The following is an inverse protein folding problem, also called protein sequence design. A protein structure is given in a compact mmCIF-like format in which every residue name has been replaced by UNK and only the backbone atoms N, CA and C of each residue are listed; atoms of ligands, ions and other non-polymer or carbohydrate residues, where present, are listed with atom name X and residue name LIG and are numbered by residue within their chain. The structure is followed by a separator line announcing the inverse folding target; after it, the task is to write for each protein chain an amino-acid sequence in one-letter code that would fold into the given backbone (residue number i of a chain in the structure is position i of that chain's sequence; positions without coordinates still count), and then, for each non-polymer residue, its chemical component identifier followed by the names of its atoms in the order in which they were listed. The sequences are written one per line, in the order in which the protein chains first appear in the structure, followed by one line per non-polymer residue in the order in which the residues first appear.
data_IF_984704311136
#
_entry.id   IF_984704311136
#
_cell.length_a   1.000
_cell.length_b   1.000
_cell.length_c   1.000
_cell.angle_alpha   90.00
_cell.angle_beta   90.00
_cell.angle_gamma   90.00
#
_symmetry.space_group_name_H-M   'P 1'
#
loop_
_entity.id
_entity.type
_entity.pdbx_description
1 polymer ?
#
# COMPACT_ATOMS: atom_id res chain seq x y z
N UNK A 1 6.69 8.79 -17.02
CA UNK A 1 5.80 8.66 -15.84
C UNK A 1 5.95 10.50 -14.81
N UNK A 2 5.22 11.09 -14.83
CA UNK A 2 5.87 12.47 -14.09
C UNK A 2 4.88 12.35 -12.84
N UNK A 3 5.16 12.84 -11.60
CA UNK A 3 4.93 11.82 -10.67
C UNK A 3 4.79 13.36 -9.37
N UNK A 4 3.64 13.97 -9.78
CA UNK A 4 3.46 15.31 -8.21
C UNK A 4 3.62 14.22 -6.51
N UNK A 5 4.59 14.62 -5.60
CA UNK A 5 4.52 14.21 -4.43
C UNK A 5 4.15 15.07 -3.44
N UNK A 6 3.20 15.26 -2.53
CA UNK A 6 2.98 15.69 -1.42
C UNK A 6 3.43 14.99 0.20
N UNK A 7 4.78 15.03 0.55
CA UNK A 7 4.76 14.15 1.15
C UNK A 7 4.74 15.21 2.57
N UNK A 8 4.52 14.64 4.22
CA UNK A 8 4.12 15.36 5.17
C UNK A 8 4.84 14.36 6.08
N UNK A 9 4.86 12.97 5.68
CA UNK A 9 5.45 12.02 6.23
C UNK A 9 6.71 11.49 6.03
N UNK A 10 7.28 10.20 6.58
CA UNK A 10 8.57 9.39 6.48
C UNK A 10 7.82 8.43 5.40
N UNK A 11 6.74 7.90 4.75
CA UNK A 11 6.26 6.95 4.50
C UNK A 11 6.68 7.98 2.35
N UNK A 12 5.89 9.04 2.65
CA UNK A 12 6.14 9.51 1.18
C UNK A 12 7.16 9.82 1.09
N UNK A 13 8.47 10.53 1.92
CA UNK A 13 9.42 10.54 1.48
C UNK A 13 10.40 9.49 1.02
N UNK A 14 9.95 8.09 2.00
CA UNK A 14 10.80 6.96 1.18
C UNK A 14 9.91 6.75 -0.02
N UNK A 15 8.55 6.60 -0.45
CA UNK A 15 8.52 6.29 -1.55
C UNK A 15 8.94 7.27 -2.63
N UNK A 16 8.92 8.58 -2.63
CA UNK A 16 9.66 9.50 -3.28
C UNK A 16 11.04 8.73 -3.99
N UNK A 17 11.89 8.44 -3.12
CA UNK A 17 13.51 8.04 -2.46
C UNK A 17 13.50 6.58 -3.64
N UNK A 18 12.33 5.99 -3.67
CA UNK A 18 11.61 4.63 -4.19
C UNK A 18 11.75 5.06 -5.82
N UNK A 19 10.63 5.84 -6.21
CA UNK A 19 9.96 6.13 -7.33
C UNK A 19 11.17 6.77 -8.51
N UNK A 20 12.48 7.64 -7.09
CA UNK A 20 13.54 7.77 -8.17
C UNK A 20 14.17 6.94 -8.68
N UNK A 21 14.43 5.60 -8.26
CA UNK A 21 14.97 4.58 -8.66
C UNK A 21 14.15 4.19 -9.67
N UNK A 22 13.29 4.60 -10.43
CA UNK A 22 12.54 3.76 -11.85
C UNK A 22 12.74 4.55 -13.03
N UNK A 23 13.48 4.08 -13.89
CA UNK A 23 13.91 4.34 -15.41
C UNK A 23 12.87 5.31 -16.09
N UNK A 24 11.70 4.89 -15.66
CA UNK A 24 10.06 5.70 -16.70
C UNK A 24 10.82 6.51 -16.01
N UNK A 25 10.85 7.34 -14.63
CA UNK A 25 10.22 8.63 -13.98
C UNK A 25 11.17 9.31 -14.97
N UNK A 26 9.89 10.60 -15.35
CA UNK A 26 10.56 11.64 -15.89
C UNK A 26 10.53 12.89 -14.76
N UNK A 27 10.25 12.99 -14.21
CA UNK A 27 9.83 14.23 -12.98
C UNK A 27 8.95 13.53 -11.92
N UNK A 28 10.03 13.65 -10.63
CA UNK A 28 9.32 13.61 -9.09
C UNK A 28 8.79 15.69 -8.89
N UNK A 29 7.44 15.63 -9.19
CA UNK A 29 7.22 17.30 -8.40
C UNK A 29 7.42 16.96 -7.08
N UNK A 30 7.49 17.93 -6.17
CA UNK A 30 7.33 18.17 -4.71
C UNK A 30 6.25 19.22 -4.64
N UNK A 31 5.15 18.45 -3.67
CA UNK A 31 4.33 19.54 -3.69
C UNK A 31 4.16 20.32 -2.28
N UNK A 32 3.56 21.29 -2.30
CA UNK A 32 3.58 21.42 -1.22
C UNK A 32 4.74 22.13 -0.39
N UNK A 33 5.79 21.69 0.20
CA UNK A 33 6.77 21.75 0.56
C UNK A 33 7.98 22.62 0.11
N UNK A 34 8.41 23.27 0.82
CA UNK A 34 9.75 24.21 0.30
C UNK A 34 11.16 23.60 0.96
N UNK A 35 11.30 22.69 0.84
CA UNK A 35 12.42 21.85 1.34
C UNK A 35 12.84 20.82 0.90
N UNK A 36 14.37 20.55 -0.23
CA UNK A 36 14.99 19.65 -0.55
C UNK A 36 15.85 18.86 0.51
N UNK A 37 15.22 17.70 -0.06
CA UNK A 37 16.02 16.28 0.85
C UNK A 37 16.14 15.13 -0.22
N UNK A 38 16.29 15.71 -1.56
CA UNK A 38 17.03 14.87 -2.70
C UNK A 38 17.41 15.12 -3.72
N UNK A 39 18.95 15.89 -3.63
CA UNK A 39 20.23 15.93 -4.75
C UNK A 39 19.40 14.87 -6.27
N UNK A 40 18.46 14.46 -6.57
CA UNK A 40 18.36 14.56 -7.70
C UNK A 40 18.04 15.44 -8.77
N UNK A 41 18.33 15.33 -9.65
CA UNK A 41 17.61 16.23 -11.02
C UNK A 41 16.30 16.63 -11.30
N UNK A 42 15.53 15.20 -11.50
CA UNK A 42 14.66 14.61 -11.83
C UNK A 42 13.56 15.37 -10.40
N UNK A 43 13.91 15.74 -9.54
CA UNK A 43 13.49 16.27 -8.23
C UNK A 43 13.05 17.71 -8.37
N UNK A 44 12.28 18.27 -8.65
CA UNK A 44 11.60 19.53 -8.81
C UNK A 44 10.49 20.27 -7.43
N UNK A 45 10.83 21.65 -7.07
CA UNK A 45 9.55 22.31 -6.54
C UNK A 45 8.50 22.67 -7.43
N UNK A 46 7.29 22.26 -6.70
CA UNK A 46 6.34 22.75 -7.57
C UNK A 46 5.07 23.43 -7.10
N UNK A 47 4.62 24.30 -7.48
CA UNK A 47 2.86 24.36 -6.56
C UNK A 47 1.55 24.31 -7.38
N UNK A 48 2.07 23.54 -8.81
CA UNK A 48 0.62 23.37 -9.76
C UNK A 48 0.94 22.03 -10.06
N UNK A 49 -0.02 21.46 -10.45
CA UNK A 49 -0.14 19.77 -10.83
C UNK A 49 -0.07 19.87 -12.15
N UNK A 50 -0.42 20.75 -13.30
CA UNK A 50 -0.19 20.63 -14.29
C UNK A 50 1.02 20.05 -15.09
N UNK A 51 0.37 19.04 -15.93
CA UNK A 51 1.57 18.07 -16.70
C UNK A 51 2.01 17.57 -15.71
N UNK A 52 1.81 16.67 -14.60
CA UNK A 52 1.78 15.98 -13.79
C UNK A 52 0.79 14.56 -13.67
N UNK A 53 0.83 12.96 -14.39
CA UNK A 53 0.13 12.29 -14.14
C UNK A 53 -0.82 11.74 -13.08
N UNK A 54 -0.23 11.76 -11.97
CA UNK A 54 -0.78 11.34 -10.79
C UNK A 54 -0.15 12.33 -9.09
N UNK A 55 -1.33 12.33 -8.43
CA UNK A 55 -0.70 12.94 -7.13
C UNK A 55 -0.54 11.72 -6.26
N UNK A 56 0.50 11.99 -5.34
CA UNK A 56 0.74 10.71 -4.20
C UNK A 56 0.90 11.73 -2.77
N UNK A 57 -0.04 11.21 -1.89
CA UNK A 57 -0.13 11.71 -0.61
C UNK A 57 0.29 10.73 0.45
N UNK A 58 1.05 11.22 1.64
CA UNK A 58 0.85 10.72 2.90
C UNK A 58 -0.09 11.45 4.16
N UNK A 59 -0.92 12.57 3.52
CA UNK A 59 -1.47 13.36 4.27
C UNK A 59 -2.68 12.14 4.68
N UNK A 60 -2.58 11.88 5.61
CA UNK A 60 -4.20 11.27 6.07
C UNK A 60 -5.45 12.04 6.62
N UNK A 61 -4.80 13.41 7.12
CA UNK A 61 -5.83 14.47 7.48
C UNK A 61 -6.86 15.03 6.48
N UNK A 62 -5.63 15.56 5.56
CA UNK A 62 -6.10 16.12 4.31
C UNK A 62 -6.13 15.62 2.79
N UNK A 63 -6.62 14.03 2.96
CA UNK A 63 -6.43 13.06 2.09
C UNK A 63 -7.83 13.41 1.13
N UNK A 64 -8.98 13.30 1.52
CA UNK A 64 -10.28 14.39 0.66
C UNK A 64 -9.70 15.24 0.14
N UNK A 65 -8.94 16.45 0.99
CA UNK A 65 -8.66 17.93 0.08
C UNK A 65 -7.93 17.94 -0.86
N UNK A 66 -6.66 16.81 -0.86
CA UNK A 66 -5.56 16.39 -2.22
C UNK A 66 -6.41 15.24 -3.20
N UNK A 67 -7.45 14.66 -2.82
CA UNK A 67 -8.27 13.75 -3.80
C UNK A 67 -8.65 15.05 -4.51
N UNK A 68 -9.52 15.62 -4.00
CA UNK A 68 -10.41 16.98 -4.66
C UNK A 68 -9.67 17.61 -5.65
N UNK A 69 -7.98 18.29 -5.27
CA UNK A 69 -7.30 19.14 -5.96
C UNK A 69 -6.93 18.16 -7.15
N UNK A 70 -6.25 16.65 -6.75
CA UNK A 70 -6.01 15.79 -8.14
C UNK A 70 -7.28 15.64 -8.71
N UNK A 71 -8.03 15.53 -8.18
CA UNK A 71 -9.57 15.22 -9.44
C UNK A 71 -10.03 15.97 -10.17
N UNK A 72 -9.53 17.70 -9.98
CA UNK A 72 -9.72 19.02 -10.23
C UNK A 72 -8.95 19.29 -11.19
N UNK A 73 -7.70 19.03 -11.27
CA UNK A 73 -6.43 19.17 -12.05
C UNK A 73 -6.46 18.18 -13.16
N UNK A 74 -7.39 16.92 -12.89
CA UNK A 74 -7.48 15.91 -13.93
C UNK A 74 -6.60 15.25 -14.15
N UNK A 75 -5.72 14.46 -12.51
CA UNK A 75 -4.45 13.50 -12.12
C UNK A 75 -5.68 12.87 -11.58
N UNK A 76 -5.38 10.81 -11.52
CA UNK A 76 -4.99 10.12 -11.18
C UNK A 76 -4.63 10.56 -9.62
N UNK A 77 -4.90 9.46 -8.48
CA UNK A 77 -4.53 10.07 -7.35
C UNK A 77 -4.27 8.84 -6.06
N UNK A 78 -3.06 8.60 -5.65
CA UNK A 78 -2.84 7.58 -3.96
C UNK A 78 -2.83 8.06 -2.86
N UNK A 79 -3.63 8.22 -1.74
CA UNK A 79 -3.51 8.60 -0.72
C UNK A 79 -3.66 7.47 0.19
N UNK A 80 -3.00 7.58 1.55
CA UNK A 80 -2.48 6.65 2.87
C UNK A 80 -3.60 6.39 3.45
N UNK A 81 -4.50 7.49 3.37
CA UNK A 81 -6.08 7.52 4.29
C UNK A 81 -6.89 6.22 3.87
N UNK A 82 -6.86 5.40 4.63
CA UNK A 82 -8.24 4.25 4.50
C UNK A 82 -9.61 4.54 3.67
N UNK A 83 -9.71 6.33 4.53
CA UNK A 83 -11.12 6.46 3.72
C UNK A 83 -11.11 7.76 3.36
N UNK A 84 -11.84 8.21 2.09
CA UNK A 84 -12.30 9.76 1.73
C UNK A 84 -13.70 10.00 2.14
N UNK A 85 -13.85 11.50 1.19
CA UNK A 85 -14.75 11.40 1.15
C UNK A 85 -16.00 10.98 0.42
N UNK A 86 -17.29 10.22 0.78
CA UNK A 86 -18.02 9.20 -0.25
C UNK A 86 -18.28 9.96 -1.36
N UNK A 87 -18.51 11.12 -1.74
CA UNK A 87 -18.65 11.44 -3.20
C UNK A 87 -17.57 11.15 -4.20
N UNK A 88 -16.29 11.30 -3.50
CA UNK A 88 -14.96 11.14 -4.53
C UNK A 88 -15.15 9.96 -5.33
N UNK A 89 -15.99 8.64 -4.96
CA UNK A 89 -15.98 7.99 -5.74
C UNK A 89 -16.44 7.42 -7.17
N UNK A 90 -17.80 8.73 -7.15
CA UNK A 90 -18.66 8.73 -8.18
C UNK A 90 -18.13 9.74 -8.83
N UNK A 91 -17.07 11.16 -8.35
CA UNK A 91 -16.68 12.28 -8.86
C UNK A 91 -15.24 11.75 -10.10
N UNK A 92 -14.39 10.23 -9.51
CA UNK A 92 -13.34 10.19 -10.01
C UNK A 92 -13.67 9.19 -10.92
N UNK A 93 -14.78 8.37 -11.19
CA UNK A 93 -15.26 7.53 -11.97
C UNK A 93 -15.94 8.43 -13.27
N UNK A 94 -16.59 9.43 -12.79
CA UNK A 94 -17.18 10.49 -13.97
C UNK A 94 -16.57 11.34 -14.79
N UNK A 95 -15.18 11.56 -13.77
CA UNK A 95 -14.01 11.98 -14.68
C UNK A 95 -12.86 10.82 -15.43
N UNK A 96 -13.37 9.79 -15.24
CA UNK A 96 -12.12 8.52 -16.22
C UNK A 96 -11.17 8.61 -15.47
N UNK A 97 -11.10 8.85 -14.05
CA UNK A 97 -9.52 8.92 -13.37
C UNK A 97 -9.80 7.76 -11.90
N UNK A 98 -8.27 7.52 -11.55
CA UNK A 98 -8.30 6.61 -10.60
C UNK A 98 -7.83 6.93 -9.32
N UNK A 99 -8.64 6.74 -8.51
CA UNK A 99 -8.37 6.83 -6.70
C UNK A 99 -8.16 6.15 -6.13
N UNK A 100 -6.76 5.77 -5.68
CA UNK A 100 -6.53 4.33 -4.70
C UNK A 100 -6.45 5.04 -2.85
N UNK A 101 -7.12 4.31 -2.37
CA UNK A 101 -7.07 4.85 -1.09
C UNK A 101 -6.39 3.53 0.12
N UNK A 102 -6.32 3.42 0.91
CA UNK A 102 -5.63 2.98 1.78
C UNK A 102 -4.22 2.42 1.23
N UNK A 103 -3.03 3.29 0.53
CA UNK A 103 -2.55 3.17 -0.05
C UNK A 103 -1.04 3.56 0.72
N UNK A 104 -0.17 2.57 1.45
CA UNK A 104 1.01 3.44 2.85
C UNK A 104 0.83 3.05 3.81
N UNK A 105 -0.17 1.49 4.11
CA UNK A 105 -0.28 1.35 5.41
C UNK A 105 0.01 -0.25 5.15
N UNK A 106 0.71 -0.94 6.41
CA UNK A 106 1.69 -2.29 6.72
C UNK A 106 -0.20 -3.25 6.49
N UNK A 107 -1.04 -2.77 6.94
CA UNK A 107 -2.52 -3.13 6.56
C UNK A 107 -2.62 -3.38 4.82
N UNK A 108 -2.49 -2.39 4.17
CA UNK A 108 -2.91 -2.37 2.68
C UNK A 108 -2.20 -3.44 1.92
N UNK A 109 -0.68 -3.92 2.34
CA UNK A 109 -0.08 -5.09 1.75
C UNK A 109 -0.54 -6.12 2.08
N UNK A 110 -0.82 -6.69 3.69
CA UNK A 110 -1.83 -7.31 3.99
C UNK A 110 -2.98 -7.92 3.01
N UNK A 111 -3.82 -6.84 2.63
CA UNK A 111 -5.00 -6.57 2.37
C UNK A 111 -4.56 -7.45 0.42
N UNK A 112 -3.72 -6.88 -0.22
CA UNK A 112 -3.46 -6.93 -1.78
C UNK A 112 -2.60 -8.82 -1.34
N UNK A 113 -1.91 -8.80 -0.62
CA UNK A 113 -1.76 -10.42 -0.63
C UNK A 113 -2.72 -11.31 0.14
N UNK A 114 -3.71 -11.10 1.09
CA UNK A 114 -5.21 -11.68 0.97
C UNK A 114 -5.85 -11.88 -0.21
N UNK A 115 -5.69 -10.84 -0.64
CA UNK A 115 -6.65 -10.93 -2.56
C UNK A 115 -5.94 -11.40 -3.47
N UNK A 116 -4.56 -11.75 -3.40
CA UNK A 116 -3.73 -12.19 -4.40
C UNK A 116 -3.62 -13.83 -4.09
N UNK A 117 -3.99 -14.32 -2.72
CA UNK A 117 -3.85 -15.69 -2.07
C UNK A 117 -5.23 -16.48 -2.52
N UNK A 118 -6.58 -15.77 -2.01
CA UNK A 118 -7.13 -15.94 -2.37
C UNK A 118 -8.03 -16.10 -3.44
N UNK A 119 -7.50 -15.51 -4.84
CA UNK A 119 -7.60 -15.66 -6.32
C UNK A 119 -7.25 -16.93 -6.67
N UNK A 120 -6.15 -17.41 -6.29
CA UNK A 120 -5.42 -18.53 -6.45
C UNK A 120 -6.00 -19.83 -5.61
N UNK A 121 -6.79 -19.67 -4.84
CA UNK A 121 -7.09 -20.97 -3.96
C UNK A 121 -8.98 -21.05 -4.13
N UNK A 122 -8.96 -22.60 -4.16
CA UNK A 122 -10.25 -22.80 -4.83
C UNK A 122 -10.58 -23.57 -3.18
N UNK A 123 -12.02 -22.81 -2.81
CA UNK A 123 -13.27 -22.97 -1.87
C UNK A 123 -12.15 -22.80 -0.47
N UNK A 124 -11.71 -21.89 -0.78
CA UNK A 124 -11.29 -20.82 0.39
C UNK A 124 -12.30 -21.15 1.84
N UNK A 125 -12.11 -21.44 2.29
CA UNK A 125 -12.54 -22.12 4.27
C UNK A 125 -12.24 -21.31 4.86
N UNK A 126 -10.80 -20.87 5.03
CA UNK A 126 -10.60 -19.33 6.05
C UNK A 126 -9.69 -18.57 5.50
N UNK A 127 -9.98 -17.33 6.05
CA UNK A 127 -8.53 -16.16 5.60
C UNK A 127 -7.95 -15.36 7.15
N UNK A 128 -6.89 -15.46 7.45
CA UNK A 128 -6.67 -14.77 8.60
C UNK A 128 -5.37 -13.69 7.84
N UNK A 129 -6.24 -12.38 7.76
CA UNK A 129 -4.93 -11.33 7.88
C UNK A 129 -4.68 -10.54 9.14
N UNK A 130 -2.79 -10.01 9.39
CA UNK A 130 -1.85 -9.88 10.21
C UNK A 130 -1.02 -8.86 9.79
N UNK A 131 -0.99 -7.89 10.90
CA UNK A 131 0.00 -6.65 10.42
C UNK A 131 0.20 -6.18 11.64
N UNK A 132 1.62 -5.92 11.51
CA UNK A 132 2.41 -4.98 12.69
C UNK A 132 1.62 -3.61 12.81
N UNK A 133 1.43 -3.56 14.34
CA UNK A 133 1.36 -1.48 14.59
C UNK A 133 2.18 -1.19 15.65
N UNK A 134 2.70 0.18 15.52
CA UNK A 134 3.56 0.42 16.64
C UNK A 134 2.28 0.39 17.86
N UNK A 135 3.22 0.04 18.83
CA UNK A 135 3.07 -0.10 20.09
C UNK A 135 3.50 -1.32 20.93
N UNK A 136 3.64 -1.30 22.22
CA UNK A 136 3.75 -2.23 23.30
C UNK A 136 3.47 -3.97 22.85
N UNK A 137 3.94 -4.73 22.74
CA UNK A 137 4.16 -5.98 22.42
C UNK A 137 3.25 -6.43 23.36
N UNK A 138 2.67 -7.50 22.96
CA UNK A 138 1.95 -8.12 23.76
C UNK A 138 1.71 -9.79 24.30
N UNK A 139 1.54 -10.39 25.50
CA UNK A 139 2.37 -11.40 26.02
C UNK A 139 0.95 -12.47 25.72
N UNK A 140 0.06 -12.36 25.20
CA UNK A 140 -0.94 -13.53 25.22
C UNK A 140 -1.74 -13.10 23.65
N UNK A 141 -2.80 -14.00 23.15
CA UNK A 141 -3.12 -13.64 22.53
C UNK A 141 -3.77 -14.32 21.07
N UNK A 142 -3.54 -13.72 19.99
CA UNK A 142 -3.25 -14.60 18.36
C UNK A 142 -1.98 -14.95 18.27
N UNK A 143 -1.42 -16.01 18.31
CA UNK A 143 0.09 -16.20 17.52
C UNK A 143 -0.25 -16.40 16.40
N UNK A 144 0.95 -15.06 15.89
CA UNK A 144 1.12 -14.47 14.39
C UNK A 144 2.58 -14.87 14.01
N UNK A 145 2.90 -15.66 13.06
CA UNK A 145 4.54 -16.06 12.30
C UNK A 145 4.58 -14.51 11.28
N UNK A 146 5.39 -13.98 11.37
CA UNK A 146 6.00 -12.71 10.48
C UNK A 146 7.24 -13.31 9.92
N UNK A 147 7.97 -13.47 8.32
CA UNK A 147 9.48 -13.36 8.47
C UNK A 147 9.91 -12.79 9.25
N UNK A 148 11.41 -12.88 9.41
CA UNK A 148 12.62 -12.28 10.18
C UNK A 148 12.42 -11.24 9.20
N UNK A 149 13.18 -10.05 9.89
CA UNK A 149 13.38 -9.83 11.54
C UNK A 149 12.37 -9.98 12.40
N UNK A 150 11.20 -9.73 12.03
CA UNK A 150 10.12 -9.32 13.35
C UNK A 150 9.32 -10.53 13.71
N UNK A 151 9.40 -11.94 13.06
CA UNK A 151 9.32 -13.69 13.84
C UNK A 151 8.34 -13.12 14.37
N UNK A 152 8.31 -14.76 15.13
CA UNK A 152 6.50 -14.40 16.31
C UNK A 152 6.18 -13.97 16.79
N UNK A 153 5.38 -13.37 17.14
CA UNK A 153 4.33 -12.06 18.10
C UNK A 153 2.54 -12.42 18.44
N UNK A 154 2.23 -12.10 19.14
CA UNK A 154 1.52 -11.60 19.69
C UNK A 154 -0.43 -11.02 19.40
N UNK A 155 -0.88 -11.53 18.23
CA UNK A 155 -1.63 -10.32 18.03
C UNK A 155 -3.47 -10.24 19.11
N UNK A 156 -3.95 -9.42 18.29
CA UNK A 156 -5.15 -8.99 18.67
C UNK A 156 -6.23 -8.92 17.54
N UNK A 157 -7.27 -9.19 17.50
CA UNK A 157 -8.40 -9.70 16.65
C UNK A 157 -9.37 -8.35 16.72
N UNK A 158 -9.01 -7.24 15.37
CA UNK A 158 -9.80 -6.46 15.48
C UNK A 158 -10.82 -6.53 14.35
N UNK A 159 -11.26 -7.53 13.27
CA UNK A 159 -12.24 -7.49 12.66
C UNK A 159 -12.40 -9.14 12.27
N UNK A 160 -13.90 -9.47 12.05
CA UNK A 160 -14.21 -10.89 11.98
C UNK A 160 -14.08 -11.68 10.52
N UNK A 161 -13.92 -11.07 9.45
CA UNK A 161 -14.11 -11.75 8.61
C UNK A 161 -13.63 -10.39 7.19
N UNK A 162 -12.90 -10.65 6.54
CA UNK A 162 -11.82 -12.04 6.66
C UNK A 162 -11.55 -11.54 8.14
N UNK A 163 -10.59 -12.60 8.62
CA UNK A 163 -10.24 -12.47 10.18
C UNK A 163 -9.01 -11.55 9.98
N UNK A 164 -9.04 -10.16 10.84
CA UNK A 164 -7.91 -9.25 11.17
C UNK A 164 -7.42 -9.14 12.49
N UNK A 165 -5.89 -9.14 12.52
CA UNK A 165 -5.61 -8.93 13.63
C UNK A 165 -4.33 -8.11 13.46
N UNK A 166 -4.36 -7.29 14.71
CA UNK A 166 -3.04 -6.22 14.75
C UNK A 166 -2.00 -6.81 15.56
N UNK A 167 -0.86 -6.66 15.23
CA UNK A 167 0.67 -7.12 16.42
C UNK A 167 0.84 -5.72 16.96
N UNK A 168 0.97 -5.37 17.95
CA UNK A 168 1.70 -4.21 18.11
C UNK A 168 3.33 -5.00 18.38
N UNK A 169 3.80 -3.91 17.95
CA UNK A 169 5.24 -4.36 18.14
C UNK A 169 6.03 -3.11 18.13
N UNK A 170 7.19 -3.15 19.12
CA UNK A 170 8.24 -1.77 19.48
C UNK A 170 9.17 -1.74 18.25
N UNK A 171 9.62 -0.57 17.90
CA UNK A 171 10.75 -0.15 17.02
C UNK A 171 10.78 -0.39 15.57
N UNK A 172 11.72 0.14 14.44
CA UNK A 172 11.54 -0.03 13.69
C UNK A 172 11.32 -1.05 12.67
N UNK A 173 11.55 -2.19 12.84
CA UNK A 173 10.59 -3.49 12.13
C UNK A 173 9.01 -3.43 12.01
N UNK A 174 8.31 -3.95 11.19
CA UNK A 174 7.32 -4.36 10.53
C UNK A 174 7.12 -5.20 9.83
N UNK A 175 6.20 -5.63 9.53
CA UNK A 175 5.07 -7.05 8.86
C UNK A 175 3.95 -7.13 8.58
N UNK A 176 3.46 -7.98 7.84
CA UNK A 176 2.14 -8.77 7.12
C UNK A 176 2.00 -10.14 6.99
N UNK A 177 1.41 -11.02 7.45
CA UNK A 177 1.12 -12.01 7.53
C UNK A 177 -0.07 -12.59 6.74
N UNK A 178 -0.32 -13.32 5.63
CA UNK A 178 -1.73 -13.84 5.47
C UNK A 178 -1.46 -15.01 5.50
N UNK A 179 -2.88 -15.83 6.12
CA UNK A 179 -3.01 -17.32 6.32
C UNK A 179 -4.19 -17.31 5.61
N UNK A 180 -3.71 -18.18 4.29
CA UNK A 180 -5.07 -18.97 3.55
C UNK A 180 -5.79 -20.25 3.69
N UNK A 181 -6.71 -20.78 3.68
CA UNK A 181 -7.05 -22.52 4.14
C UNK A 181 -7.58 -22.22 2.46
N UNK A 182 -7.67 -23.58 2.11
CA UNK A 182 -8.26 -23.95 1.11
C UNK A 182 -8.05 -24.98 0.26
N UNK A 183 -8.05 -24.99 -0.89
CA UNK A 183 -7.59 -25.93 -2.13
C UNK A 183 -6.45 -25.90 -3.00
N UNK A 184 -5.45 -26.56 -3.46
CA UNK A 184 -5.00 -25.54 -4.24
C UNK A 184 -4.46 -27.31 -5.31
N UNK A 185 -4.46 -27.38 -6.29
CA UNK A 185 -4.32 -28.21 -7.49
C UNK A 185 -5.46 -29.66 -6.30
N UNK A 186 -6.85 -29.21 -5.83
CA UNK A 186 -7.36 -30.56 -5.57
C UNK A 186 -7.35 -30.42 -3.91
N UNK A 187 -6.11 -30.69 -3.58
CA UNK A 187 -5.43 -31.02 -2.35
C UNK A 187 -5.77 -29.50 -1.10
N UNK A 188 -6.65 -29.85 0.38
CA UNK A 188 -6.16 -29.44 0.96
C UNK A 188 -5.13 -28.55 1.72
N UNK A 189 -5.01 -27.27 1.40
CA UNK A 189 -3.39 -26.95 1.86
C UNK A 189 -3.88 -25.51 2.50
N UNK A 190 -2.49 -25.04 3.24
CA UNK A 190 -2.36 -23.82 4.73
C UNK A 190 -1.65 -23.09 3.80
N UNK A 191 -1.43 -21.93 2.92
CA UNK A 191 -0.42 -21.30 2.62
C UNK A 191 -0.30 -19.94 3.60
N UNK A 192 0.87 -19.46 3.79
CA UNK A 192 1.25 -19.13 4.66
C UNK A 192 1.75 -17.81 3.79
N UNK A 193 1.93 -16.67 3.43
CA UNK A 193 2.65 -15.60 2.80
C UNK A 193 2.84 -14.68 3.85
N UNK A 194 3.45 -13.83 3.51
CA UNK A 194 4.21 -12.32 4.64
C UNK A 194 5.57 -11.64 4.36
N UNK A 195 5.37 -10.97 4.61
CA UNK A 195 6.35 -9.57 4.30
C UNK A 195 6.66 -9.20 5.92
N UNK A 196 8.60 -8.70 5.89
CA UNK A 196 8.95 -8.21 6.81
C UNK A 196 10.01 -7.26 6.31
N UNK A 197 10.28 -6.04 7.07
CA UNK A 197 11.36 -4.65 6.71
C UNK A 197 10.72 -3.65 7.57
N UNK A 198 11.90 -2.80 7.84
CA UNK A 198 11.74 -1.52 7.87
C UNK A 198 10.41 -0.59 7.62
N UNK A 199 9.92 -0.24 8.87
CA UNK A 199 8.18 -0.03 8.62
C UNK A 199 8.18 1.16 7.57
N UNK A 200 8.99 2.36 7.76
CA UNK A 200 8.94 3.15 6.80
C UNK A 200 9.43 3.01 5.30
N UNK A 201 9.82 1.86 5.10
CA UNK A 201 10.24 1.40 3.76
C UNK A 201 9.23 0.62 3.34
N UNK A 202 8.53 -0.35 4.29
CA UNK A 202 7.24 -0.95 3.88
C UNK A 202 5.95 0.02 3.51
N UNK A 203 5.81 1.07 4.30
CA UNK A 203 5.12 2.44 3.82
C UNK A 203 5.35 2.81 2.26
N UNK A 204 6.51 3.01 2.63
CA UNK A 204 7.20 3.54 1.22
C UNK A 204 7.33 3.45 0.24
N UNK A 205 7.33 1.40 0.00
CA UNK A 205 6.75 0.71 -1.08
C UNK A 205 5.39 0.91 -1.30
N UNK A 206 4.58 0.26 -0.37
CA UNK A 206 2.95 0.65 -0.49
C UNK A 206 2.69 1.39 -0.86
N UNK A 207 2.91 2.69 -1.11
CA UNK A 207 2.41 4.24 -1.34
C UNK A 207 2.96 4.13 -3.01
N UNK A 208 4.54 3.65 -2.92
CA UNK A 208 4.94 3.64 -4.50
C UNK A 208 4.32 2.82 -5.77
N UNK A 209 4.38 1.84 -5.16
CA UNK A 209 3.79 1.16 -5.92
C UNK A 209 2.06 0.70 -5.71
N UNK A 210 1.42 1.86 -5.48
CA UNK A 210 -0.12 2.47 -5.89
C UNK A 210 0.03 3.08 -7.00
N UNK A 211 0.75 4.11 -7.03
CA UNK A 211 1.36 4.63 -7.57
C UNK A 211 1.80 4.37 -9.26
N UNK A 212 3.14 3.30 -9.10
CA UNK A 212 3.06 2.41 -10.18
C UNK A 212 1.74 1.47 -10.85
N UNK A 213 1.38 1.26 -9.96
CA UNK A 213 -0.13 0.05 -10.63
C UNK A 213 -0.75 1.01 -11.27
N UNK A 214 -1.23 1.63 -10.72
CA UNK A 214 -2.41 2.91 -11.44
C UNK A 214 -1.67 4.01 -12.91
N UNK A 215 -0.75 3.77 -12.86
CA UNK A 215 -0.01 4.65 -14.19
C UNK A 215 0.06 3.21 -14.73
N UNK A 216 0.02 2.22 -14.98
CA UNK A 216 0.79 0.91 -15.34
C UNK A 216 -0.85 0.36 -16.18
N UNK A 217 -1.94 0.89 -15.45
CA UNK A 217 -3.67 0.43 -16.13
C UNK A 217 -4.04 -0.23 -15.44
N UNK A 218 -3.54 -0.74 -14.25
CA UNK A 218 -3.98 -2.04 -13.19
C UNK A 218 -5.13 -1.61 -12.47
N UNK A 219 -5.67 -0.65 -12.35
CA UNK A 219 -6.72 0.16 -12.48
C UNK A 219 -7.40 0.66 -12.86
N UNK A 220 -8.98 0.48 -12.63
CA UNK A 220 -10.35 1.09 -13.67
C UNK A 220 -10.16 2.57 -13.31
N UNK A 221 -11.37 2.86 -13.64
CA UNK A 221 -12.24 4.82 -13.30
C UNK A 221 -12.72 4.50 -11.84
N UNK A 222 -12.45 5.03 -10.92
CA UNK A 222 -13.21 5.44 -9.64
C UNK A 222 -12.41 4.91 -8.44
N UNK A 223 -13.07 4.91 -7.05
CA UNK A 223 -12.09 4.59 -5.96
C UNK A 223 -11.74 3.37 -5.97
N UNK A 224 -10.30 2.80 -5.56
CA UNK A 224 -10.26 1.60 -5.29
C UNK A 224 -9.15 1.15 -4.16
N UNK A 225 -8.98 -0.01 -3.82
CA UNK A 225 -8.29 -0.61 -2.54
C UNK A 225 -6.76 -1.37 -3.36
N UNK A 226 -5.78 -1.60 -2.63
CA UNK A 226 -5.07 -2.61 -3.07
C UNK A 226 -5.33 -4.07 -3.73
N UNK A 227 -6.45 -4.43 -2.56
CA UNK A 227 -7.02 -5.54 -2.96
C UNK A 227 -7.91 -5.44 -3.95
N UNK A 228 -8.41 -4.96 -4.85
CA UNK A 228 -8.86 -4.92 -5.96
C UNK A 228 -8.35 -5.04 -7.44
N UNK A 229 -7.17 -4.97 -7.22
CA UNK A 229 -5.89 -4.89 -8.43
C UNK A 229 -4.78 -5.92 -7.73
N UNK A 230 -5.11 -7.08 -7.03
CA UNK A 230 -3.90 -7.44 -6.24
C UNK A 230 -2.57 -7.80 -7.47
N UNK A 231 -2.94 -8.36 -8.17
CA UNK A 231 -1.73 -8.60 -9.37
C UNK A 231 -1.24 -7.49 -9.72
N UNK A 232 -1.67 -6.69 -10.07
CA UNK A 232 -1.18 -5.14 -10.95
C UNK A 232 -0.44 -4.60 -8.73
N UNK A 233 -1.32 -4.33 -8.35
CA UNK A 233 -0.22 -3.97 -6.96
C UNK A 233 0.67 -4.72 -6.42
N UNK A 234 0.69 -6.11 -6.65
CA UNK A 234 1.76 -7.04 -5.85
C UNK A 234 2.93 -6.99 -6.66
N UNK A 235 2.82 -6.69 -8.09
CA UNK A 235 3.92 -7.09 -9.00
C UNK A 235 4.70 -5.58 -8.98
N UNK A 236 3.83 -4.39 -9.10
CA UNK A 236 4.74 -3.25 -8.81
C UNK A 236 5.64 -2.63 -7.39
N UNK A 237 4.70 -3.66 -6.14
CA UNK A 237 5.58 -3.77 -5.19
C UNK A 237 6.60 -4.65 -5.42
N UNK A 238 6.65 -5.98 -5.73
CA UNK A 238 8.03 -6.47 -5.95
C UNK A 238 9.24 -5.70 -6.68
N UNK A 239 8.69 -4.91 -8.03
CA UNK A 239 9.40 -4.05 -8.93
C UNK A 239 10.51 -3.13 -8.06
N UNK A 240 9.71 -2.60 -6.76
CA UNK A 240 10.24 -1.55 -6.13
C UNK A 240 10.83 -2.14 -4.92
N UNK A 241 11.18 -3.56 -5.02
CA UNK A 241 11.63 -4.29 -3.46
C UNK A 241 11.48 -5.01 -2.66
N UNK A 242 9.88 -5.16 -2.79
CA UNK A 242 9.41 -5.86 -1.51
C UNK A 242 9.81 -7.47 -1.35
N UNK A 243 10.23 -7.97 -0.65
CA UNK A 243 10.48 -8.88 -0.51
C UNK A 243 9.19 -9.95 0.28
N UNK A 244 9.07 -11.10 -0.39
CA UNK A 244 7.52 -11.91 -0.11
C UNK A 244 8.17 -13.22 0.11
N UNK A 245 8.06 -13.58 1.60
CA UNK A 245 8.27 -14.79 2.00
C UNK A 245 6.81 -15.98 2.26
N UNK A 246 6.98 -17.33 1.36
CA UNK A 246 6.14 -17.87 1.19
C UNK A 246 6.44 -19.35 2.00
N UNK A 247 4.95 -19.86 2.57
CA UNK A 247 5.33 -21.28 2.90
C UNK A 247 3.82 -21.71 3.08
N UNK A 248 4.13 -23.09 2.03
CA UNK A 248 2.80 -24.31 1.94
C UNK A 248 2.94 -25.40 2.47
N UNK A 249 1.87 -25.88 3.27
CA UNK A 249 1.83 -26.48 4.16
C UNK A 249 0.46 -27.73 3.81
#
# INVERSE_FOLDING_TARGET
MRIALHAVGDAAQRAGRILLAESDLVALGLYGHGGSHVADRRTIAIRELTGFDILVTDDVDAASAFAGIALDDGLDCVVSAAAVDADLDQRYAAAARTLLVDSGSVSSIAACLASHEVARTDGVAAVTMAWTVPGKPLHRGQAIAFPDPVGGRWGRRVGRSPERIEVPVEGEWAGASVTVLGRVAGESTRRVVGVADHRGHLEGIALAAGALAILAGGFGSGLHRPGDAPEAYLAAALRVGLGVAAITR
#
